data_IF_383247689140
#
_entry.id   IF_383247689140
#
_cell.length_a   1.000
_cell.length_b   1.000
_cell.length_c   1.000
_cell.angle_alpha   90.00
_cell.angle_beta   90.00
_cell.angle_gamma   90.00
#
_symmetry.space_group_name_H-M   'P 1'
#
loop_
_entity.id
_entity.type
_entity.pdbx_description
1 polymer ?
#
# COMPACT_ATOMS: atom_id res chain seq x y z
N UNK A 1 12.29 22.95 -0.16
CA UNK A 1 13.32 22.65 0.90
C UNK A 1 13.41 20.82 0.99
N UNK A 2 14.34 19.93 0.81
CA UNK A 2 13.91 18.47 1.35
C UNK A 2 14.61 18.62 2.71
N UNK A 3 13.34 18.25 2.88
CA UNK A 3 13.44 17.63 4.82
C UNK A 3 14.48 16.30 4.69
N UNK A 4 15.44 16.09 5.63
CA UNK A 4 16.27 14.71 5.28
C UNK A 4 15.08 13.77 6.41
N UNK A 5 14.47 13.05 5.90
CA UNK A 5 13.64 11.67 6.41
C UNK A 5 13.97 11.04 7.75
N UNK A 6 15.63 10.91 7.68
CA UNK A 6 16.41 10.32 8.63
C UNK A 6 17.10 11.64 9.35
N UNK A 7 16.01 11.89 10.93
CA UNK A 7 16.96 12.36 11.82
C UNK A 7 17.65 12.04 13.07
N UNK A 8 18.67 11.97 13.71
CA UNK A 8 19.37 11.31 14.81
C UNK A 8 20.15 10.55 14.26
N UNK A 9 21.44 9.74 15.18
CA UNK A 9 21.81 8.75 15.03
C UNK A 9 21.32 7.60 14.90
N UNK A 10 22.16 6.62 14.32
CA UNK A 10 21.82 5.56 13.75
C UNK A 10 21.92 4.38 14.52
N UNK A 11 20.74 3.93 14.98
CA UNK A 11 21.00 2.65 16.62
C UNK A 11 20.33 1.25 15.67
N UNK A 12 21.25 0.41 15.82
CA UNK A 12 21.27 -1.14 15.43
C UNK A 12 21.20 -1.02 14.34
N UNK A 13 21.93 -0.30 13.41
CA UNK A 13 21.64 -0.26 11.86
C UNK A 13 20.78 0.50 11.25
N UNK A 14 19.72 1.10 11.63
CA UNK A 14 18.20 1.36 11.30
C UNK A 14 17.79 3.08 12.17
N UNK A 15 17.84 4.01 10.91
CA UNK A 15 17.30 5.30 11.48
C UNK A 15 16.31 5.45 12.02
N UNK A 16 16.29 5.91 13.14
CA UNK A 16 14.64 6.12 14.25
C UNK A 16 14.12 7.05 13.97
N UNK A 17 12.82 6.56 13.34
CA UNK A 17 11.70 7.42 12.46
C UNK A 17 11.09 8.04 13.57
N UNK A 18 11.51 9.44 13.83
CA UNK A 18 11.00 10.05 14.79
C UNK A 18 9.28 10.44 15.06
N UNK A 19 9.15 10.11 16.38
CA UNK A 19 7.52 9.83 16.74
C UNK A 19 6.92 11.09 16.28
N UNK A 20 7.49 12.47 16.26
CA UNK A 20 7.14 13.58 15.95
C UNK A 20 6.24 13.39 14.26
N UNK A 21 6.99 12.38 13.59
CA UNK A 21 6.64 12.08 11.79
C UNK A 21 5.14 11.21 12.27
N UNK A 22 5.04 10.40 13.02
CA UNK A 22 3.88 9.77 13.60
C UNK A 22 2.55 10.32 14.70
N UNK A 23 3.20 11.18 14.87
CA UNK A 23 2.41 12.63 16.15
C UNK A 23 0.94 12.84 14.92
N UNK A 24 1.60 13.11 13.17
CA UNK A 24 0.80 13.54 12.30
C UNK A 24 -0.61 12.36 12.25
N UNK A 25 -1.66 12.35 13.00
CA UNK A 25 -2.99 11.41 12.88
C UNK A 25 -2.79 10.40 11.42
N UNK A 26 -2.12 9.55 11.90
CA UNK A 26 -1.96 8.40 11.08
C UNK A 26 -2.72 7.71 9.88
N UNK A 27 -3.10 8.76 9.09
CA UNK A 27 -3.41 8.41 7.27
C UNK A 27 -2.51 7.94 6.95
N UNK A 28 -1.80 6.81 7.47
CA UNK A 28 -1.46 5.73 6.65
C UNK A 28 -2.13 5.93 5.54
N UNK A 29 -1.51 6.25 3.89
CA UNK A 29 -1.47 6.00 2.56
C UNK A 29 -2.60 4.61 2.12
N UNK A 30 -2.15 4.03 2.78
CA UNK A 30 -2.22 2.62 3.04
C UNK A 30 -3.33 2.13 3.90
N UNK A 31 -4.11 2.74 4.52
CA UNK A 31 -5.36 2.19 5.70
C UNK A 31 -6.91 2.94 4.91
N UNK A 32 -6.70 4.51 4.42
CA UNK A 32 -7.36 5.45 3.63
C UNK A 32 -7.84 4.68 1.94
N UNK A 33 -7.16 4.34 1.32
CA UNK A 33 -6.97 4.06 0.27
C UNK A 33 -7.50 2.73 -0.09
N UNK A 34 -8.49 2.62 -0.50
CA UNK A 34 -9.33 0.98 -0.78
C UNK A 34 -8.66 0.79 -1.86
N UNK A 35 -7.85 -0.01 -1.95
CA UNK A 35 -7.22 -0.37 -3.36
C UNK A 35 -8.07 -1.13 -4.54
N UNK A 36 -8.52 -0.61 -5.75
CA UNK A 36 -8.78 -1.57 -7.01
C UNK A 36 -8.41 -2.84 -7.28
N UNK A 37 -8.89 -3.80 -7.75
CA UNK A 37 -8.79 -5.43 -7.73
C UNK A 37 -7.51 -5.10 -8.79
N UNK A 38 -7.20 -4.02 -9.58
CA UNK A 38 -5.76 -3.95 -10.80
C UNK A 38 -4.87 -3.64 -9.85
N UNK A 39 -4.78 -2.83 -8.33
CA UNK A 39 -4.00 -2.71 -7.31
C UNK A 39 -3.86 -4.12 -6.32
N UNK A 40 -4.59 -4.48 -6.08
CA UNK A 40 -3.97 -6.23 -5.38
C UNK A 40 -3.26 -6.52 -6.45
N UNK A 41 -4.08 -6.86 -7.82
CA UNK A 41 -3.00 -7.42 -8.46
C UNK A 41 -1.36 -7.30 -9.10
N UNK A 42 -1.34 -6.22 -9.07
CA UNK A 42 0.21 -5.65 -8.88
C UNK A 42 0.95 -6.45 -7.14
N UNK A 43 -0.24 -5.38 -6.45
CA UNK A 43 0.60 -5.96 -4.98
C UNK A 43 0.88 -7.48 -4.75
N UNK A 44 -0.06 -8.49 -5.38
CA UNK A 44 0.11 -9.73 -5.16
C UNK A 44 1.10 -10.72 -6.13
N UNK A 45 1.91 -9.65 -6.90
CA UNK A 45 2.46 -10.21 -7.90
C UNK A 45 1.97 -10.70 -8.99
N UNK A 46 1.24 -10.05 -9.70
CA UNK A 46 0.22 -10.32 -11.06
C UNK A 46 -0.68 -11.47 -11.34
N UNK A 47 -0.99 -12.30 -9.94
CA UNK A 47 -1.68 -13.16 -9.92
C UNK A 47 -2.92 -13.21 -11.06
N UNK A 48 -3.73 -13.81 -11.40
CA UNK A 48 -4.97 -13.88 -12.16
C UNK A 48 -6.02 -13.35 -11.44
N UNK A 49 -6.89 -12.55 -12.22
CA UNK A 49 -7.85 -11.94 -11.54
C UNK A 49 -9.04 -12.46 -10.97
N UNK A 50 -9.09 -13.54 -10.91
CA UNK A 50 -9.79 -14.64 -10.27
C UNK A 50 -9.15 -14.93 -8.85
N UNK A 51 -8.07 -15.03 -8.91
CA UNK A 51 -7.36 -15.81 -7.54
C UNK A 51 -7.20 -14.21 -6.41
N UNK A 52 -7.17 -12.86 -7.33
CA UNK A 52 -7.38 -11.65 -6.69
C UNK A 52 -8.23 -12.12 -6.20
N UNK A 53 -9.84 -11.64 -6.77
CA UNK A 53 -10.70 -11.84 -6.41
C UNK A 53 -11.26 -12.61 -4.87
N UNK A 54 -10.64 -13.80 -4.94
CA UNK A 54 -10.54 -14.80 -4.24
C UNK A 54 -9.84 -14.19 -2.92
N UNK A 55 -8.34 -14.30 -3.02
CA UNK A 55 -8.07 -13.70 -1.74
C UNK A 55 -8.31 -11.93 -1.02
N UNK A 56 -9.36 -11.34 -1.55
CA UNK A 56 -9.48 -9.97 -1.27
C UNK A 56 -10.77 -10.51 -0.36
N UNK A 57 -11.84 -11.37 -1.37
CA UNK A 57 -12.94 -11.74 -0.57
C UNK A 57 -13.12 -12.67 0.63
N UNK A 58 -11.68 -13.66 0.42
CA UNK A 58 -11.32 -14.43 1.74
C UNK A 58 -11.02 -13.74 2.87
N UNK A 59 -10.02 -12.42 2.58
CA UNK A 59 -9.18 -12.15 3.49
C UNK A 59 -9.81 -10.74 4.22
N UNK A 60 -11.23 -10.69 3.59
CA UNK A 60 -12.09 -8.95 4.04
C UNK A 60 -11.08 -7.94 4.04
N UNK A 61 -10.08 -8.43 2.70
CA UNK A 61 -9.24 -7.02 2.71
C UNK A 61 -10.02 -5.90 1.80
N UNK A 62 -9.57 -4.78 2.03
CA UNK A 62 -10.24 -3.18 1.74
C UNK A 62 -10.28 -3.59 0.07
N UNK A 63 -11.69 -3.29 -0.30
CA UNK A 63 -11.57 -3.01 -2.29
C UNK A 63 -12.61 -2.04 -2.50
N UNK A 64 -12.13 -1.04 -3.11
CA UNK A 64 -12.50 -0.17 -3.76
C UNK A 64 -13.71 -1.04 -4.67
N UNK A 65 -15.18 -0.70 -4.99
CA UNK A 65 -16.14 -0.98 -5.52
C UNK A 65 -15.90 -0.03 -7.16
N UNK A 66 -15.12 0.60 -6.97
CA UNK A 66 -14.99 1.77 -7.92
C UNK A 66 -14.52 0.23 -9.22
N UNK A 67 -15.57 0.38 -9.88
CA UNK A 67 -15.63 -0.38 -11.39
C UNK A 67 -14.87 0.88 -12.46
N UNK A 68 -13.88 0.84 -12.59
CA UNK A 68 -13.03 1.95 -13.22
C UNK A 68 -11.62 1.42 -14.20
N UNK A 69 -12.02 0.28 -15.42
CA UNK A 69 -10.82 0.01 -15.99
C UNK A 69 -9.85 -0.90 -15.47
N UNK A 70 -9.97 -2.32 -15.99
CA UNK A 70 -9.73 -3.27 -16.49
C UNK A 70 -7.71 -2.30 -17.33
N UNK A 71 -7.30 -2.21 -16.03
CA UNK A 71 -5.97 -1.30 -16.59
C UNK A 71 -5.04 -2.57 -17.01
N UNK A 72 -5.09 -3.20 -18.49
CA UNK A 72 -4.28 -3.99 -19.07
C UNK A 72 -2.62 -3.29 -17.85
N UNK A 73 -2.11 -4.57 -17.25
CA UNK A 73 -1.32 -4.78 -16.94
C UNK A 73 -0.26 -4.66 -17.77
N UNK A 74 0.33 -3.92 -17.81
CA UNK A 74 1.91 -4.04 -19.20
C UNK A 74 2.60 -5.42 -18.53
N UNK A 75 3.05 -5.93 -17.30
CA UNK A 75 3.47 -6.82 -17.54
C UNK A 75 2.92 -8.28 -17.62
N UNK A 76 1.71 -8.30 -17.84
CA UNK A 76 1.09 -9.38 -18.05
C UNK A 76 0.48 -9.96 -19.70
#
# INVERSE_FOLDING_TARGET
MRELLHHGRCIGGLYPISSGVFNHKRRHPYSVIKPSLARWHQRLGHPSSVIVKQVVNKGNLPLSYSQSSESVCEAC
#
